data_IF_316809429723
#
_entry.id   IF_316809429723
#
_cell.length_a   1.000
_cell.length_b   1.000
_cell.length_c   1.000
_cell.angle_alpha   90.00
_cell.angle_beta   90.00
_cell.angle_gamma   90.00
#
_symmetry.space_group_name_H-M   'P 1'
#
loop_
_entity.id
_entity.type
_entity.pdbx_description
1 polymer ?
#
# COMPACT_ATOMS: atom_id res chain seq x y z
N UNK A 1 -27.50 -14.76 0.04
CA UNK A 1 -26.96 -13.28 -0.50
C UNK A 1 -26.43 -12.57 0.07
N UNK A 2 -26.86 -12.42 1.82
CA UNK A 2 -26.34 -11.58 2.91
C UNK A 2 -24.77 -11.21 2.39
N UNK A 3 -24.08 -12.42 2.63
CA UNK A 3 -22.65 -12.47 2.44
C UNK A 3 -21.85 -11.76 1.24
N UNK A 4 -22.44 -12.15 -0.04
CA UNK A 4 -22.41 -11.39 -1.28
C UNK A 4 -22.19 -9.60 -1.10
N UNK A 5 -23.10 -9.45 0.07
CA UNK A 5 -23.55 -7.72 -0.15
C UNK A 5 -22.43 -6.94 1.00
N UNK A 6 -21.98 -7.43 2.16
CA UNK A 6 -20.86 -7.50 3.48
C UNK A 6 -19.25 -7.89 2.46
N UNK A 7 -19.65 -8.65 1.70
CA UNK A 7 -18.00 -8.68 0.81
C UNK A 7 -17.70 -7.44 0.00
N UNK A 8 -18.59 -7.15 -0.52
CA UNK A 8 -18.92 -6.02 -1.99
C UNK A 8 -18.35 -4.30 -1.03
N UNK A 9 -18.91 -4.25 0.58
CA UNK A 9 -18.73 -3.37 1.21
C UNK A 9 -17.30 -3.39 1.95
N UNK A 10 -16.76 -5.02 2.56
CA UNK A 10 -15.31 -5.14 3.37
C UNK A 10 -14.14 -4.69 2.68
N UNK A 11 -14.28 -5.38 1.33
CA UNK A 11 -13.07 -5.12 0.24
C UNK A 11 -12.40 -4.15 0.15
N UNK A 12 -13.19 -2.92 -0.45
CA UNK A 12 -12.59 -1.84 -0.74
C UNK A 12 -12.21 -0.98 0.74
N UNK A 13 -12.89 -0.87 2.13
CA UNK A 13 -12.22 -0.78 3.25
C UNK A 13 -11.32 -1.30 3.32
N UNK A 14 -10.66 -2.57 3.16
CA UNK A 14 -10.04 -3.23 3.28
C UNK A 14 -8.24 -2.88 2.32
N UNK A 15 -8.62 -2.71 0.99
CA UNK A 15 -8.06 -2.67 0.53
C UNK A 15 -7.48 -0.85 0.42
N UNK A 16 -8.29 0.60 0.46
CA UNK A 16 -8.22 1.59 1.07
C UNK A 16 -6.87 1.29 2.57
N UNK A 17 -7.24 1.03 3.67
CA UNK A 17 -6.86 0.75 4.60
C UNK A 17 -5.47 -0.15 4.92
N UNK A 18 -5.11 -1.06 4.50
CA UNK A 18 -4.48 -2.28 3.88
C UNK A 18 -3.30 -1.18 2.57
N UNK A 19 -4.10 -0.44 1.77
CA UNK A 19 -2.92 0.27 1.18
C UNK A 19 -2.39 2.03 1.76
N UNK A 20 -2.99 1.88 2.58
CA UNK A 20 -2.27 3.21 3.26
C UNK A 20 -1.59 3.04 4.24
N UNK A 21 -1.64 1.70 4.91
CA UNK A 21 -0.69 1.24 6.17
C UNK A 21 0.74 1.02 5.46
N UNK A 22 0.44 0.47 4.41
CA UNK A 22 1.70 0.07 3.09
C UNK A 22 2.15 1.06 2.77
N UNK A 23 1.90 2.39 2.39
CA UNK A 23 2.21 3.59 1.94
C UNK A 23 2.86 4.18 3.52
N UNK A 24 2.19 4.19 4.32
CA UNK A 24 2.90 5.25 5.46
C UNK A 24 3.96 4.38 6.05
N UNK A 25 3.96 2.71 6.28
CA UNK A 25 5.21 2.18 6.71
C UNK A 25 5.89 2.18 5.56
N UNK A 26 5.87 2.16 4.09
CA UNK A 26 7.51 2.24 3.58
C UNK A 26 7.88 3.69 3.42
N UNK A 27 7.23 4.65 3.24
CA UNK A 27 7.43 5.95 3.30
C UNK A 27 8.58 6.38 4.91
N UNK A 28 7.50 6.02 5.86
CA UNK A 28 8.69 5.65 7.03
C UNK A 28 9.70 5.34 7.17
N UNK A 29 9.95 3.83 6.46
CA UNK A 29 10.82 3.35 6.44
C UNK A 29 11.70 3.80 5.96
N UNK A 30 11.27 4.52 4.58
CA UNK A 30 12.50 5.60 3.42
C UNK A 30 12.94 6.36 4.32
N UNK A 31 12.60 7.11 4.97
CA UNK A 31 12.75 8.11 5.81
C UNK A 31 14.09 7.99 7.05
N UNK A 32 13.37 6.62 7.65
CA UNK A 32 14.49 6.06 8.81
C UNK A 32 15.25 5.60 8.51
N UNK A 33 15.48 4.93 6.79
CA UNK A 33 16.86 4.53 5.79
C UNK A 33 17.73 5.71 5.52
N UNK A 34 16.73 6.60 5.75
CA UNK A 34 17.71 8.36 4.72
C UNK A 34 18.59 8.55 6.25
N UNK A 35 17.88 8.68 7.28
CA UNK A 35 18.76 9.45 8.34
C UNK A 35 19.33 8.33 8.80
N UNK A 36 19.26 7.21 8.50
CA UNK A 36 20.12 5.62 9.76
C UNK A 36 21.18 5.14 9.12
N UNK A 37 21.46 5.14 7.40
CA UNK A 37 21.97 5.07 6.56
C UNK A 37 23.05 5.83 6.34
N UNK A 38 24.42 6.08 7.25
CA UNK A 38 25.38 6.41 7.08
C UNK A 38 26.31 5.82 5.78
N UNK A 39 27.10 5.84 5.17
CA UNK A 39 27.99 5.52 3.88
C UNK A 39 28.63 4.71 4.50
N UNK A 40 28.64 4.41 5.78
CA UNK A 40 29.38 3.32 6.03
C UNK A 40 28.68 1.89 6.66
N UNK A 41 27.20 1.86 6.36
CA UNK A 41 26.61 0.66 6.94
C UNK A 41 25.82 -0.31 5.91
N UNK A 42 26.54 0.36 4.51
CA UNK A 42 26.93 -0.60 3.22
C UNK A 42 27.42 -1.97 3.88
N UNK A 43 28.16 -1.76 4.47
CA UNK A 43 29.09 -3.23 5.16
C UNK A 43 28.94 -3.79 6.31
N UNK A 44 27.48 -3.32 6.96
CA UNK A 44 27.04 -4.13 7.86
C UNK A 44 25.83 -4.47 7.27
N UNK A 45 24.99 -4.15 6.51
CA UNK A 45 23.42 -5.01 6.46
C UNK A 45 23.91 -5.96 4.75
N UNK A 46 24.97 -5.69 4.07
CA UNK A 46 25.14 -6.72 3.03
C UNK A 46 24.28 -6.57 1.71
N UNK A 47 23.45 -5.54 1.72
CA UNK A 47 22.30 -4.80 0.96
C UNK A 47 22.71 -3.41 0.57
N UNK A 48 22.70 -3.30 -0.92
CA UNK A 48 22.94 -1.79 -1.30
C UNK A 48 21.86 -1.10 -1.44
N UNK A 49 21.97 0.18 -1.23
CA UNK A 49 21.10 0.95 -0.45
C UNK A 49 20.12 1.44 -2.09
N UNK A 50 20.70 1.09 -3.01
CA UNK A 50 19.98 1.01 -4.53
C UNK A 50 19.02 -0.43 -4.64
N UNK A 51 19.13 -1.26 -3.74
CA UNK A 51 18.43 -2.78 -3.67
C UNK A 51 17.56 -2.44 -1.90
N UNK A 52 17.55 -1.29 -1.25
CA UNK A 52 16.88 -1.44 -0.30
C UNK A 52 15.71 0.13 -0.89
N UNK A 53 16.22 0.81 -1.62
CA UNK A 53 15.42 1.77 -2.50
C UNK A 53 14.34 1.18 -3.55
N UNK A 54 14.85 0.15 -4.41
CA UNK A 54 13.82 -0.79 -5.06
C UNK A 54 12.96 -1.18 -3.79
N UNK A 55 12.90 -1.74 -2.90
CA UNK A 55 11.95 -2.74 -2.66
C UNK A 55 11.18 -1.68 -1.71
N UNK A 56 11.30 -0.33 -1.02
CA UNK A 56 10.57 0.91 -0.92
C UNK A 56 9.76 1.12 -1.68
N UNK A 57 10.04 1.72 -3.41
CA UNK A 57 8.96 1.87 -4.23
C UNK A 57 8.50 1.19 -4.78
N UNK A 58 8.73 -0.48 -4.82
CA UNK A 58 7.91 -1.66 -5.44
C UNK A 58 6.63 -1.60 -3.87
N UNK A 59 6.84 -1.66 -2.60
CA UNK A 59 5.82 -1.60 -1.51
C UNK A 59 4.97 0.18 -1.97
N UNK A 60 5.16 0.81 -1.95
CA UNK A 60 5.19 2.17 -2.07
C UNK A 60 4.14 2.45 -2.99
N UNK A 61 4.26 1.67 -4.55
CA UNK A 61 4.03 1.70 -5.72
C UNK A 61 2.10 0.47 -5.32
N UNK A 62 2.87 -0.67 -4.79
CA UNK A 62 1.72 -1.81 -4.05
C UNK A 62 0.80 -0.86 -3.41
N UNK A 63 1.20 -0.20 -2.66
CA UNK A 63 -0.02 0.58 -1.24
C UNK A 63 -0.77 1.26 -2.19
N UNK A 64 -0.19 2.23 -3.73
CA UNK A 64 -0.73 2.79 -4.08
C UNK A 64 -2.01 2.36 -4.81
N UNK A 65 -1.52 0.92 -5.39
CA UNK A 65 -2.39 0.73 -6.40
C UNK A 65 -3.56 -0.44 -5.52
N UNK A 66 -3.14 -0.52 -4.46
CA UNK A 66 -4.37 -1.00 -3.54
C UNK A 66 -5.31 -0.36 -3.27
N UNK A 67 -4.90 0.85 -3.39
CA UNK A 67 -5.51 2.35 -2.71
C UNK A 67 -6.62 2.76 -3.99
N UNK A 68 -5.88 2.26 -4.95
CA UNK A 68 -6.40 2.74 -6.26
C UNK A 68 -7.48 2.29 -6.69
N UNK A 69 -7.08 0.70 -6.51
CA UNK A 69 -8.06 -0.52 -6.78
C UNK A 69 -9.41 -0.54 -5.82
N UNK A 70 -9.28 -0.13 -4.39
CA UNK A 70 -9.98 0.22 -3.45
C UNK A 70 -11.21 1.43 -3.39
N UNK A 71 -10.63 2.52 -4.19
CA UNK A 71 -11.40 3.63 -4.99
C UNK A 71 -12.45 3.08 -5.90
N UNK A 72 -11.86 2.20 -6.92
CA UNK A 72 -12.81 1.69 -7.88
C UNK A 72 -13.56 0.81 -7.60
N UNK A 73 -12.85 0.03 -7.07
CA UNK A 73 -14.47 -1.43 -6.04
C UNK A 73 -15.16 -0.71 -5.51
N UNK A 74 -15.35 0.70 -4.39
CA UNK A 74 -16.03 1.69 -3.77
C UNK A 74 -16.95 1.83 -4.77
N UNK A 75 -16.36 3.19 -6.44
CA UNK A 75 -17.16 3.36 -6.83
C UNK A 75 -17.68 2.50 -7.44
N UNK A 76 -17.05 1.38 -8.04
CA UNK A 76 -18.72 0.12 -8.77
C UNK A 76 -19.88 -0.34 -7.54
N UNK A 77 -19.72 -0.07 -6.79
CA UNK A 77 -20.41 -0.43 -5.48
C UNK A 77 -21.42 0.26 -5.21
N UNK A 78 -21.16 1.84 -5.61
CA UNK A 78 -21.99 2.79 -4.91
C UNK A 78 -22.83 2.70 -6.38
N UNK A 79 -22.15 2.92 -8.34
CA UNK A 79 -22.89 2.57 -9.43
C UNK A 79 -23.98 1.34 -9.26
N UNK A 80 -23.68 0.27 -8.71
CA UNK A 80 -24.65 -0.97 -8.46
C UNK A 80 -25.64 -0.88 -7.53
N UNK A 81 -25.60 -0.01 -6.54
CA UNK A 81 -26.49 0.54 -5.52
C UNK A 81 -27.75 1.34 -6.50
N UNK A 82 -27.23 2.23 -7.17
CA UNK A 82 -28.11 3.14 -7.74
C UNK A 82 -29.25 2.58 -8.91
N UNK A 83 -28.12 1.77 -9.56
CA UNK A 83 -29.76 1.07 -10.16
C UNK A 83 -30.23 0.23 -9.84
N UNK A 84 -30.07 -0.12 -8.31
CA UNK A 84 -31.37 -1.20 -8.07
C UNK A 84 -32.43 -0.50 -7.05
#
# INVERSE_FOLDING_TARGET
MIVAATKRRIVPFLLLGGGATLVLSATLNLVSAWILLEPSDEVALGISRGEVWRWFGASLAAGLLMIGWGVRAGRRGLRAAAKS
#
